data_IF_243288462635
#
_entry.id   IF_243288462635
#
_cell.length_a   1.000
_cell.length_b   1.000
_cell.length_c   1.000
_cell.angle_alpha   90.00
_cell.angle_beta   90.00
_cell.angle_gamma   90.00
#
_symmetry.space_group_name_H-M   'P 1'
#
loop_
_entity.id
_entity.type
_entity.pdbx_description
1 polymer ?
#
# COMPACT_ATOMS: atom_id res chain seq x y z
N UNK A 1 9.58 6.77 10.73
CA UNK A 1 8.05 6.56 11.35
C UNK A 1 7.15 6.74 10.26
N UNK A 2 6.82 5.64 9.53
CA UNK A 2 5.73 6.24 8.77
C UNK A 2 4.38 6.77 9.61
N UNK A 3 4.07 7.79 8.80
CA UNK A 3 2.69 8.99 9.44
C UNK A 3 1.53 8.43 8.44
N UNK A 4 1.91 8.90 7.14
CA UNK A 4 0.46 8.76 6.24
C UNK A 4 1.18 7.88 4.59
N UNK A 5 0.56 6.68 4.36
CA UNK A 5 0.33 6.40 2.63
C UNK A 5 -0.81 6.87 1.94
N UNK A 6 -0.28 7.81 0.96
CA UNK A 6 -1.17 7.78 -0.10
C UNK A 6 -0.85 7.19 -1.03
N UNK A 7 -2.10 7.03 -2.17
CA UNK A 7 -2.07 5.88 -3.47
C UNK A 7 -2.71 6.48 -4.61
N UNK A 8 -2.21 7.44 -5.30
CA UNK A 8 -3.16 7.56 -6.57
C UNK A 8 -2.58 7.03 -7.44
N UNK A 9 -3.88 7.06 -8.52
CA UNK A 9 -3.61 6.02 -9.86
C UNK A 9 -2.90 4.74 -9.79
N UNK A 10 -2.57 4.01 -9.07
CA UNK A 10 -1.43 2.56 -9.02
C UNK A 10 -2.74 1.49 -8.83
N UNK A 11 -2.51 0.66 -9.95
CA UNK A 11 -3.11 -0.44 -10.31
C UNK A 11 -4.95 -0.21 -10.39
N UNK A 12 -5.24 -0.58 -9.57
CA UNK A 12 -6.77 -0.37 -9.64
C UNK A 12 -7.55 0.65 -8.57
N UNK A 13 -6.63 0.95 -7.77
CA UNK A 13 -6.62 2.09 -6.56
C UNK A 13 -6.69 3.32 -7.35
N UNK A 14 -7.96 4.01 -7.72
CA UNK A 14 -7.92 6.02 -8.13
C UNK A 14 -7.50 6.48 -6.66
N UNK A 15 -7.84 6.62 -5.73
CA UNK A 15 -7.05 7.25 -4.49
C UNK A 15 -7.42 6.43 -3.25
N UNK A 16 -6.72 6.36 -2.07
CA UNK A 16 -6.60 5.85 -1.18
C UNK A 16 -5.49 7.04 -0.17
N UNK A 17 -5.57 6.89 0.88
CA UNK A 17 -5.52 7.44 1.90
C UNK A 17 -4.74 6.94 3.43
N UNK A 18 -4.45 6.26 4.15
CA UNK A 18 -3.89 5.66 5.10
C UNK A 18 -2.81 6.54 5.92
N UNK A 19 -2.96 7.30 7.42
CA UNK A 19 -2.48 7.28 8.75
C UNK A 19 -1.85 6.41 9.52
N UNK A 20 -0.50 6.32 10.18
CA UNK A 20 -0.65 5.61 10.49
C UNK A 20 -0.14 5.72 11.89
N UNK A 21 -0.49 4.84 13.11
CA UNK A 21 -0.41 5.49 14.55
C UNK A 21 0.88 4.53 14.98
N UNK A 22 1.92 5.12 15.68
CA UNK A 22 2.55 4.09 16.74
C UNK A 22 1.93 2.91 17.23
N UNK A 23 3.53 2.20 17.24
CA UNK A 23 3.12 0.87 17.67
C UNK A 23 2.71 -0.34 16.60
N UNK A 24 1.60 -1.36 16.47
CA UNK A 24 1.26 -2.63 15.95
C UNK A 24 0.49 -2.28 14.99
N UNK A 25 0.49 -2.45 13.40
CA UNK A 25 -0.42 -1.96 12.79
C UNK A 25 -0.90 -3.38 11.65
N UNK A 26 -1.92 -4.01 11.74
CA UNK A 26 -1.78 -5.21 11.01
C UNK A 26 -3.19 -5.02 9.93
N UNK A 27 -2.89 -5.47 8.69
CA UNK A 27 -3.38 -5.22 7.51
C UNK A 27 -4.58 -7.06 7.22
N UNK A 28 -5.61 -6.53 7.64
CA UNK A 28 -6.52 -7.63 7.36
C UNK A 28 -7.56 -7.46 5.88
N UNK A 29 -8.61 -8.55 6.15
CA UNK A 29 -9.24 -8.72 4.78
C UNK A 29 -9.62 -10.09 3.74
N UNK A 30 -10.20 -9.95 3.20
CA UNK A 30 -10.36 -11.22 2.39
C UNK A 30 -9.55 -11.43 1.32
N UNK A 31 -9.26 -12.38 0.65
CA UNK A 31 -8.56 -12.80 -0.84
C UNK A 31 -9.53 -11.68 -1.61
N UNK A 32 -8.38 -10.68 -2.47
CA UNK A 32 -8.94 -9.81 -3.40
C UNK A 32 -9.24 -8.18 -2.64
N UNK A 33 -9.08 -8.33 -1.37
CA UNK A 33 -9.76 -7.04 -0.56
C UNK A 33 -8.06 -5.92 -1.07
N UNK A 34 -7.30 -6.22 -1.62
CA UNK A 34 -6.22 -5.17 -2.11
C UNK A 34 -5.10 -4.76 -1.53
N UNK A 35 -5.11 -6.15 -0.32
CA UNK A 35 -4.10 -6.22 1.22
C UNK A 35 -2.60 -5.87 0.19
N UNK A 36 -2.51 -6.62 -1.23
CA UNK A 36 -1.45 -6.87 -1.75
C UNK A 36 -1.01 -5.45 -2.60
N UNK A 37 -1.99 -5.14 -3.10
CA UNK A 37 -1.81 -4.12 -3.60
C UNK A 37 -1.33 -2.63 -2.77
N UNK A 38 -1.37 -2.71 -1.63
CA UNK A 38 -1.27 -1.59 -0.81
C UNK A 38 0.50 -1.76 0.08
N UNK A 39 0.67 -3.49 0.20
CA UNK A 39 1.81 -3.77 0.36
C UNK A 39 3.23 -3.35 -0.79
N UNK A 40 2.65 -3.32 -2.19
CA UNK A 40 3.36 -3.03 -3.06
C UNK A 40 3.53 -1.68 -3.04
N UNK A 41 2.44 -1.10 -3.13
CA UNK A 41 2.56 0.66 -3.38
C UNK A 41 3.41 1.13 -2.15
N UNK A 42 3.56 0.15 -0.78
CA UNK A 42 4.77 0.93 0.28
C UNK A 42 5.89 0.05 0.03
N UNK A 43 5.68 -0.51 -0.63
CA UNK A 43 7.79 -1.34 -1.25
C UNK A 43 7.61 -0.28 -2.07
N UNK A 44 6.97 0.25 -3.17
CA UNK A 44 7.90 0.70 -3.90
C UNK A 44 8.31 2.17 -3.17
N UNK A 45 7.02 3.02 -2.41
CA UNK A 45 7.69 3.82 -1.70
C UNK A 45 8.48 4.09 -0.70
N UNK A 46 9.29 2.88 -0.48
CA UNK A 46 10.40 2.86 0.02
C UNK A 46 11.11 2.58 -0.91
N UNK A 47 11.73 2.59 -2.11
CA UNK A 47 12.17 2.33 -3.14
C UNK A 47 12.65 1.21 -3.70
N UNK A 48 12.04 -0.03 -3.56
CA UNK A 48 11.95 -1.49 -4.34
C UNK A 48 11.75 -1.03 -5.88
N UNK A 49 12.45 -2.16 -6.38
CA UNK A 49 12.13 -2.00 -8.13
C UNK A 49 10.61 -2.26 -8.15
N UNK A 50 10.12 -1.91 -9.04
CA UNK A 50 8.68 -2.56 -9.46
C UNK A 50 9.19 -3.71 -10.59
N UNK A 51 8.71 -4.44 -10.27
CA UNK A 51 9.14 -5.83 -11.39
C UNK A 51 7.46 -6.06 -11.79
N UNK A 52 7.36 -4.71 -12.40
CA UNK A 52 6.07 -4.53 -13.17
C UNK A 52 5.62 -5.80 -13.69
N UNK A 53 4.53 -6.44 -13.07
CA UNK A 53 3.73 -7.42 -13.64
C UNK A 53 3.65 -6.80 -14.71
N UNK A 54 3.68 -7.35 -15.58
CA UNK A 54 2.97 -7.47 -17.63
C UNK A 54 1.83 -8.61 -17.14
#
# INVERSE_FOLDING_TARGET
MLLNLSILDFVIVDKMSLDFKSGFSALTGETGAGKSILIDALSLALGQRNEGGV
#
